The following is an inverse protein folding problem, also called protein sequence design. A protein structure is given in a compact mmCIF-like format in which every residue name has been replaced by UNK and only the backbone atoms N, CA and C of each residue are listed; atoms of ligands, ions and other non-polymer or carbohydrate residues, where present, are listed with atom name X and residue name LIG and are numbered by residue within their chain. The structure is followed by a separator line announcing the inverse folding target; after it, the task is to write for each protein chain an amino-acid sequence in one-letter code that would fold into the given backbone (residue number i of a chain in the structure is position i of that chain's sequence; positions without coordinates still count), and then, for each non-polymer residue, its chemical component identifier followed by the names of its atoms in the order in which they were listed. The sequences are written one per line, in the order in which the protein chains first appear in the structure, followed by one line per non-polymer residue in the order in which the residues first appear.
data_IF_024585988696
#
_entry.id   IF_024585988696
#
_cell.length_a   1.000
_cell.length_b   1.000
_cell.length_c   1.000
_cell.angle_alpha   90.00
_cell.angle_beta   90.00
_cell.angle_gamma   90.00
#
_symmetry.space_group_name_H-M   'P 1'
#
loop_
_entity.id
_entity.type
_entity.pdbx_description
1 polymer ?
#
# COMPACT_ATOMS: atom_id res chain seq x y z
N UNK A 1 -8.73 -33.67 -16.71
CA UNK A 1 -9.64 -33.35 -16.60
C UNK A 1 -10.30 -33.67 -15.20
N UNK A 2 -9.46 -33.62 -13.97
CA UNK A 2 -10.07 -34.08 -12.95
C UNK A 2 -9.39 -32.94 -11.78
N UNK A 3 -9.22 -31.34 -12.28
CA UNK A 3 -8.32 -30.50 -11.52
C UNK A 3 -9.32 -29.54 -11.06
N UNK A 4 -10.32 -28.85 -11.68
CA UNK A 4 -11.44 -28.16 -11.39
C UNK A 4 -11.98 -28.58 -10.55
N UNK A 5 -12.41 -29.69 -9.75
CA UNK A 5 -13.27 -29.69 -8.85
C UNK A 5 -13.02 -29.31 -7.64
N UNK A 6 -11.60 -29.61 -7.38
CA UNK A 6 -10.64 -29.52 -6.12
C UNK A 6 -10.89 -28.11 -4.96
N UNK A 7 -10.76 -26.97 -6.59
CA UNK A 7 -10.75 -26.01 -6.09
C UNK A 7 -12.00 -24.72 -5.96
N UNK A 8 -12.98 -25.62 -6.30
CA UNK A 8 -14.38 -24.75 -6.34
C UNK A 8 -14.50 -25.11 -4.94
N UNK A 9 -14.50 -26.14 -4.51
CA UNK A 9 -14.95 -26.53 -3.33
C UNK A 9 -14.10 -25.72 -1.63
N UNK A 10 -12.71 -25.33 -2.19
CA UNK A 10 -12.21 -24.73 -1.32
C UNK A 10 -12.58 -23.06 -1.31
N UNK A 11 -13.08 -22.65 -2.41
CA UNK A 11 -13.56 -21.04 -2.57
C UNK A 11 -14.53 -21.12 -2.39
N UNK A 12 -15.68 -22.04 -2.36
CA UNK A 12 -17.22 -22.01 -1.38
C UNK A 12 -16.36 -22.21 0.30
N UNK A 13 -15.91 -22.92 0.29
CA UNK A 13 -15.73 -22.90 2.21
C UNK A 13 -15.12 -22.07 2.55
N UNK A 14 -13.87 -21.14 1.82
CA UNK A 14 -13.86 -19.72 1.72
C UNK A 14 -14.69 -18.89 2.01
N UNK A 15 -15.21 -18.41 1.18
CA UNK A 15 -16.56 -17.79 0.92
C UNK A 15 -17.64 -17.68 2.11
N UNK A 16 -17.78 -18.36 2.38
CA UNK A 16 -18.81 -18.85 3.38
C UNK A 16 -18.32 -18.57 5.02
N UNK A 17 -16.91 -18.76 5.10
CA UNK A 17 -16.08 -18.02 6.66
C UNK A 17 -15.99 -16.79 6.58
N UNK A 18 -15.12 -16.46 5.12
CA UNK A 18 -14.27 -15.34 5.37
C UNK A 18 -15.39 -14.27 4.95
N UNK A 19 -16.59 -13.95 4.30
CA UNK A 19 -17.33 -13.15 3.88
C UNK A 19 -17.71 -12.35 5.10
N UNK A 20 -18.55 -13.13 6.04
CA UNK A 20 -19.49 -12.70 7.55
C UNK A 20 -18.25 -11.59 8.13
N UNK A 21 -16.96 -12.47 7.94
CA UNK A 21 -15.58 -11.77 8.93
C UNK A 21 -15.45 -10.57 8.26
N UNK A 22 -15.03 -10.49 7.40
CA UNK A 22 -14.99 -9.04 6.34
C UNK A 22 -15.86 -7.99 6.82
N UNK A 23 -17.17 -8.41 7.18
CA UNK A 23 -18.07 -7.23 6.85
C UNK A 23 -18.35 -7.08 8.22
N UNK A 24 -18.05 -7.55 9.11
CA UNK A 24 -18.17 -7.73 10.94
C UNK A 24 -16.74 -6.64 10.81
N UNK A 25 -15.40 -6.74 10.40
CA UNK A 25 -14.04 -5.49 10.12
C UNK A 25 -14.94 -4.74 9.82
N UNK A 26 -15.02 -4.70 8.89
CA UNK A 26 -15.46 -3.35 8.07
C UNK A 26 -16.53 -2.11 8.49
N UNK A 27 -17.06 -3.17 9.36
CA UNK A 27 -18.24 -2.68 10.25
C UNK A 27 -17.49 -1.80 11.54
N UNK A 28 -16.58 -2.45 12.62
CA UNK A 28 -15.94 -2.05 13.59
C UNK A 28 -14.76 -1.47 12.97
N UNK A 29 -13.97 -1.88 11.57
CA UNK A 29 -12.90 -0.25 11.60
C UNK A 29 -13.42 -0.38 9.83
N UNK A 30 -13.83 0.82 10.32
CA UNK A 30 -14.88 1.29 8.86
C UNK A 30 -13.42 2.30 7.88
N UNK A 31 -13.06 1.81 6.23
CA UNK A 31 -12.33 2.28 5.15
C UNK A 31 -12.31 3.95 5.77
N UNK A 32 -10.64 4.19 6.28
CA UNK A 32 -10.66 5.42 6.18
C UNK A 32 -9.42 6.05 5.51
N UNK A 33 -9.55 7.12 5.36
CA UNK A 33 -7.72 7.87 4.73
C UNK A 33 -6.87 7.29 5.77
N UNK A 34 -5.80 6.88 5.30
CA UNK A 34 -4.34 6.61 6.00
C UNK A 34 -3.93 7.85 6.36
N UNK A 35 -4.06 9.23 5.78
CA UNK A 35 -3.19 10.91 6.28
C UNK A 35 -4.26 11.07 7.26
N UNK A 36 -6.11 11.26 6.80
CA UNK A 36 -6.44 12.16 7.66
C UNK A 36 -7.81 11.37 8.32
N UNK A 37 -8.08 10.30 7.99
CA UNK A 37 -9.13 9.51 8.55
C UNK A 37 -10.73 9.74 8.21
N UNK A 38 -10.93 10.14 7.31
CA UNK A 38 -11.40 10.73 6.75
C UNK A 38 -12.63 9.18 5.82
N UNK A 39 -13.88 8.84 5.92
CA UNK A 39 -14.45 7.74 5.39
C UNK A 39 -13.45 7.60 3.92
N UNK A 40 -13.58 6.25 3.43
CA UNK A 40 -12.97 6.29 2.17
C UNK A 40 -14.06 5.50 1.96
N UNK A 41 -13.96 4.66 -0.17
CA UNK A 41 -14.58 3.79 -0.31
C UNK A 41 -14.28 2.39 -0.15
N UNK A 42 -13.05 2.30 -0.03
CA UNK A 42 -12.18 1.31 0.49
C UNK A 42 -11.31 1.42 1.04
N UNK A 43 -10.94 0.39 1.93
CA UNK A 43 -9.46 0.41 2.75
C UNK A 43 -7.53 0.62 1.94
N UNK A 44 -7.05 1.27 3.10
CA UNK A 44 -5.66 1.55 2.02
C UNK A 44 -6.17 2.66 0.82
N UNK A 45 -7.34 3.78 1.13
CA UNK A 45 -7.28 4.67 0.25
C UNK A 45 -6.76 5.95 0.75
N UNK A 46 -7.07 7.02 -0.51
CA UNK A 46 -6.49 8.26 -0.10
C UNK A 46 -7.97 8.64 -0.47
N UNK A 47 -8.81 9.68 0.62
CA UNK A 47 -9.63 11.09 -0.03
C UNK A 47 -8.94 11.86 -0.93
N UNK A 48 -10.17 12.41 -1.81
CA UNK A 48 -9.52 13.45 -3.21
C UNK A 48 -8.79 14.28 -3.02
N UNK A 49 -8.78 14.86 -1.43
CA UNK A 49 -8.15 15.88 -1.40
C UNK A 49 -6.96 15.65 -0.45
N UNK A 50 -5.97 14.55 -0.09
CA UNK A 50 -5.58 13.96 0.20
C UNK A 50 -4.37 13.24 -1.03
N UNK A 51 -5.07 12.68 -1.94
CA UNK A 51 -4.42 12.32 -3.40
C UNK A 51 -3.99 13.54 -4.10
N UNK A 52 -5.18 14.59 -4.15
CA UNK A 52 -4.37 15.54 -5.14
C UNK A 52 -2.80 16.20 -4.28
N UNK A 53 -2.64 16.45 -3.36
CA UNK A 53 -1.44 16.92 -2.39
C UNK A 53 -0.61 15.52 -2.24
N UNK A 54 -0.37 13.92 -3.20
CA UNK A 54 0.65 13.37 -2.98
C UNK A 54 1.75 13.59 -3.82
N UNK A 55 2.86 13.93 -3.26
CA UNK A 55 4.11 13.52 -3.92
C UNK A 55 4.48 12.35 -4.74
N UNK A 56 5.03 12.21 -5.85
CA UNK A 56 5.13 10.95 -6.11
C UNK A 56 6.70 10.52 -6.44
N UNK A 57 7.17 9.68 -5.95
CA UNK A 57 8.81 9.17 -5.96
C UNK A 57 8.73 9.20 -7.20
N UNK A 58 9.98 10.15 -7.80
CA UNK A 58 10.03 10.36 -9.60
C UNK A 58 12.06 11.05 -9.19
N UNK A 59 12.53 10.23 -9.87
CA UNK A 59 13.93 10.88 -10.30
C UNK A 59 13.89 12.47 -9.83
N UNK A 60 15.27 12.68 -9.22
CA UNK A 60 16.40 12.85 -8.70
C UNK A 60 15.58 11.69 -6.99
N UNK A 61 15.87 10.56 -6.58
CA UNK A 61 15.72 10.14 -4.98
C UNK A 61 17.08 9.04 -5.37
N UNK A 62 17.42 8.62 -3.67
CA UNK A 62 18.26 7.94 -2.96
C UNK A 62 17.75 6.76 -3.53
N UNK A 63 18.72 6.19 -4.10
CA UNK A 63 18.78 4.50 -4.63
C UNK A 63 18.20 3.61 -3.64
N UNK A 64 18.90 4.26 -2.50
CA UNK A 64 18.79 3.04 -1.51
C UNK A 64 17.24 3.04 -0.13
N UNK A 65 17.45 4.55 -0.25
CA UNK A 65 15.84 4.87 0.06
C UNK A 65 14.87 5.37 -0.33
N UNK A 66 14.72 5.62 -1.52
CA UNK A 66 14.01 6.09 -2.08
C UNK A 66 13.54 7.78 -1.58
N UNK A 67 14.16 8.81 -0.83
CA UNK A 67 14.03 9.49 -0.39
C UNK A 67 14.39 10.56 -1.99
N UNK A 68 13.44 11.54 -2.34
CA UNK A 68 13.78 12.21 -3.12
C UNK A 68 14.58 13.32 -2.93
N UNK A 69 15.71 13.62 -3.74
CA UNK A 69 16.32 15.15 -4.03
C UNK A 69 15.71 16.29 -4.40
N UNK A 70 16.47 17.71 -3.48
CA UNK A 70 16.01 18.78 -4.45
C UNK A 70 16.72 19.36 -5.62
N UNK A 71 17.11 19.07 -5.93
CA UNK A 71 18.35 18.78 -7.23
C UNK A 71 18.91 17.47 -7.76
N UNK A 72 18.88 17.50 -9.16
CA UNK A 72 19.39 16.21 -9.52
C UNK A 72 21.55 16.41 -9.26
N UNK A 73 21.63 15.40 -8.91
CA UNK A 73 23.48 15.37 -8.22
C UNK A 73 24.28 14.27 -9.54
N UNK A 74 23.40 13.63 -10.06
CA UNK A 74 23.82 12.86 -10.99
C UNK A 74 23.19 11.02 -10.55
N UNK A 75 23.44 10.05 -11.45
CA UNK A 75 23.40 8.45 -11.14
C UNK A 75 23.90 8.02 -10.41
N UNK A 76 23.29 7.16 -9.02
CA UNK A 76 23.97 6.52 -8.50
C UNK A 76 24.39 6.90 -6.96
N UNK A 77 23.66 8.46 -6.68
CA UNK A 77 23.75 9.23 -5.80
C UNK A 77 23.56 8.91 -4.46
N UNK A 78 23.59 8.54 -3.39
CA UNK A 78 23.23 8.07 -1.99
C UNK A 78 22.67 9.54 -1.33
N UNK A 79 21.77 9.39 -0.59
CA UNK A 79 21.40 10.35 0.37
C UNK A 79 22.75 10.80 1.77
N UNK A 80 22.98 11.52 2.46
CA UNK A 80 23.31 11.37 3.99
C UNK A 80 23.29 10.75 4.44
N UNK A 81 22.05 10.20 4.91
CA UNK A 81 21.57 9.39 5.54
C UNK A 81 21.60 7.81 5.56
N UNK A 82 21.49 7.49 3.87
CA UNK A 82 22.38 6.56 3.10
C UNK A 82 23.29 5.78 3.95
N UNK A 83 24.07 6.84 3.55
CA UNK A 83 25.62 6.87 3.84
C UNK A 83 26.19 6.94 5.48
N UNK A 84 25.59 7.15 6.29
CA UNK A 84 25.40 7.38 7.99
C UNK A 84 24.79 6.15 8.39
N UNK A 85 23.79 5.47 8.01
CA UNK A 85 23.17 4.33 8.31
C UNK A 85 22.73 3.57 7.14
N UNK A 86 23.85 2.72 6.59
CA UNK A 86 23.17 1.79 5.87
C UNK A 86 22.51 0.92 6.32
N UNK A 87 21.48 0.07 5.06
CA UNK A 87 21.24 -0.76 5.45
C UNK A 87 21.47 -2.03 5.70
N UNK A 88 21.41 -2.84 6.64
CA UNK A 88 21.87 -4.59 6.78
C UNK A 88 21.58 -5.85 5.58
#
# INVERSE_FOLDING_TARGET
MKSIHLGQSVQLLRAHILRPFSVLADFLYPPACSVCGVSTSGHRGLCAKCWSGIRFIERPYCEVLGVPFSHDLGAGILSAEAIANPPS
#
